data_IF_853968356735
#
_entry.id   IF_853968356735
#
_cell.length_a   1.000
_cell.length_b   1.000
_cell.length_c   1.000
_cell.angle_alpha   90.00
_cell.angle_beta   90.00
_cell.angle_gamma   90.00
#
_symmetry.space_group_name_H-M   'P 1'
#
loop_
_entity.id
_entity.type
_entity.pdbx_description
1 polymer ?
#
# COMPACT_ATOMS: atom_id res chain seq x y z
N UNK A 1 11.68 12.33 -44.20
CA UNK A 1 11.00 11.01 -43.47
C UNK A 1 11.87 10.71 -42.62
N UNK A 2 13.24 10.63 -42.29
CA UNK A 2 14.03 10.67 -41.40
C UNK A 2 14.43 11.12 -39.77
N UNK A 3 13.24 12.05 -39.88
CA UNK A 3 13.04 12.94 -38.21
C UNK A 3 11.74 12.34 -37.73
N UNK A 4 10.80 11.15 -38.99
CA UNK A 4 10.07 10.70 -37.65
C UNK A 4 10.37 9.53 -37.22
N UNK A 5 11.70 8.38 -37.45
CA UNK A 5 12.73 7.74 -36.98
C UNK A 5 13.21 7.97 -36.16
N UNK A 6 13.71 9.43 -36.05
CA UNK A 6 14.53 9.62 -34.71
C UNK A 6 13.30 9.93 -33.84
N UNK A 7 11.91 10.51 -33.86
CA UNK A 7 11.28 10.86 -32.82
C UNK A 7 11.11 9.78 -32.48
N UNK A 8 10.50 8.15 -33.20
CA UNK A 8 10.22 7.23 -32.64
C UNK A 8 11.48 6.55 -32.30
N UNK A 9 12.62 6.14 -32.37
CA UNK A 9 13.91 6.12 -31.90
C UNK A 9 14.05 6.74 -30.45
N UNK A 10 13.83 7.64 -30.24
CA UNK A 10 13.93 8.90 -28.56
C UNK A 10 12.59 8.33 -27.98
N UNK A 11 11.46 7.77 -28.28
CA UNK A 11 10.13 7.51 -27.98
C UNK A 11 10.35 6.05 -27.40
N UNK A 12 10.99 5.06 -28.05
CA UNK A 12 11.54 3.50 -27.75
C UNK A 12 12.57 3.70 -26.42
N UNK A 13 13.70 4.68 -26.45
CA UNK A 13 14.75 4.68 -25.95
C UNK A 13 14.36 5.33 -24.72
N UNK A 14 13.20 6.34 -24.48
CA UNK A 14 12.62 6.70 -23.45
C UNK A 14 11.59 5.74 -22.36
N UNK A 15 10.88 4.91 -22.94
CA UNK A 15 9.88 4.11 -22.49
C UNK A 15 11.33 2.74 -22.01
N UNK A 16 12.16 2.45 -22.47
CA UNK A 16 12.94 1.51 -22.03
C UNK A 16 13.71 2.01 -20.92
N UNK A 17 13.83 3.69 -20.52
CA UNK A 17 14.40 4.14 -19.03
C UNK A 17 13.61 4.36 -18.25
N UNK A 18 11.93 3.84 -18.40
CA UNK A 18 11.08 3.99 -17.42
C UNK A 18 10.71 2.76 -16.61
N UNK A 19 12.13 1.89 -17.50
CA UNK A 19 11.16 0.27 -17.13
C UNK A 19 12.34 -0.63 -15.84
N UNK A 20 11.85 0.04 -14.82
CA UNK A 20 12.57 -0.42 -13.62
C UNK A 20 11.75 0.39 -12.36
N UNK A 21 10.75 0.10 -11.98
CA UNK A 21 10.30 -0.21 -11.15
C UNK A 21 9.49 -1.49 -10.50
N UNK A 22 10.61 -2.68 -10.57
CA UNK A 22 10.33 -3.84 -10.17
C UNK A 22 11.22 -3.94 -8.98
N UNK A 23 10.44 -3.59 -7.90
CA UNK A 23 10.74 -4.85 -6.37
C UNK A 23 9.71 -4.02 -5.28
N UNK A 24 8.45 -4.63 -4.89
CA UNK A 24 8.06 -4.42 -3.30
C UNK A 24 8.91 -4.40 -2.20
N UNK A 25 10.28 -3.71 -2.35
CA UNK A 25 11.05 -3.74 -1.10
C UNK A 25 10.85 -2.50 -0.38
N UNK A 26 10.82 -3.18 0.74
CA UNK A 26 10.82 -2.24 1.68
C UNK A 26 11.90 -1.97 2.82
N UNK A 27 12.88 -1.17 2.58
CA UNK A 27 14.14 -1.17 3.72
C UNK A 27 14.06 0.47 4.19
N UNK A 28 14.88 0.05 5.34
CA UNK A 28 14.97 1.21 5.94
C UNK A 28 16.41 1.65 6.00
N UNK A 29 17.03 3.33 6.29
CA UNK A 29 18.30 3.17 7.22
C UNK A 29 17.92 4.24 8.31
N UNK A 30 19.15 4.84 8.86
CA UNK A 30 19.26 5.38 10.02
C UNK A 30 18.21 7.23 10.03
N UNK A 31 17.50 7.14 8.33
CA UNK A 31 16.54 8.73 8.58
C UNK A 31 15.19 8.00 8.12
N UNK A 32 14.71 7.29 7.70
CA UNK A 32 13.37 6.86 7.30
C UNK A 32 13.15 4.95 6.65
N UNK A 33 12.21 4.90 6.80
CA UNK A 33 11.61 4.36 5.36
C UNK A 33 11.81 4.32 4.04
N UNK A 34 12.53 2.95 3.25
CA UNK A 34 12.31 3.55 1.75
C UNK A 34 11.22 2.63 1.17
N UNK A 35 10.30 2.90 -0.02
CA UNK A 35 9.26 2.40 -0.21
C UNK A 35 9.52 2.58 -1.91
N UNK A 36 9.73 1.32 -2.68
CA UNK A 36 9.83 1.30 -4.02
C UNK A 36 10.78 2.30 -4.30
N UNK A 37 12.05 2.16 -3.36
CA UNK A 37 13.40 3.32 -3.68
C UNK A 37 13.07 4.46 -3.41
N UNK A 38 11.82 5.32 -3.28
CA UNK A 38 11.91 6.31 -2.51
C UNK A 38 11.46 6.58 -1.10
N UNK A 39 12.45 7.66 -0.29
CA UNK A 39 12.76 7.86 1.11
C UNK A 39 10.85 8.17 1.59
N UNK A 40 10.44 7.13 2.23
CA UNK A 40 8.74 8.20 2.81
C UNK A 40 8.84 8.34 4.80
N UNK A 41 8.35 9.57 4.81
CA UNK A 41 7.41 9.58 6.58
C UNK A 41 6.33 9.09 6.32
N UNK A 42 6.04 8.12 7.22
CA UNK A 42 4.76 7.60 7.30
C UNK A 42 3.55 7.91 8.32
N UNK A 43 2.97 8.76 7.69
CA UNK A 43 1.75 9.11 8.77
C UNK A 43 0.48 8.15 8.97
N UNK A 44 0.80 7.26 10.31
CA UNK A 44 -0.07 6.15 10.35
C UNK A 44 -1.56 6.92 11.29
N UNK A 45 -2.36 5.90 10.73
CA UNK A 45 -4.14 5.85 11.52
C UNK A 45 -4.78 4.77 11.74
N UNK A 46 -4.92 4.44 13.62
CA UNK A 46 -5.33 2.98 13.66
C UNK A 46 -6.73 3.15 12.87
N UNK A 47 -7.07 1.97 12.48
CA UNK A 47 -8.69 1.39 11.86
C UNK A 47 -8.83 0.22 12.85
N UNK A 48 -9.32 -0.50 13.15
CA UNK A 48 -9.69 -1.54 14.13
C UNK A 48 -10.71 -2.21 13.25
N UNK A 49 -10.79 -3.30 12.09
CA UNK A 49 -11.80 -3.83 11.25
C UNK A 49 -12.75 -4.10 11.94
N UNK A 50 -12.94 -5.06 12.98
CA UNK A 50 -14.11 -5.63 13.83
C UNK A 50 -14.92 -4.71 14.69
N UNK A 51 -14.53 -3.20 14.45
CA UNK A 51 -15.24 -2.18 15.19
C UNK A 51 -15.58 -1.57 14.69
N UNK A 52 -16.15 -1.59 13.26
CA UNK A 52 -16.64 -1.69 12.08
C UNK A 52 -17.76 -2.21 11.34
N UNK A 53 -18.48 -2.20 10.61
CA UNK A 53 -18.85 -3.07 9.96
C UNK A 53 -18.35 -2.91 8.19
N UNK A 54 -18.12 -4.14 7.55
CA UNK A 54 -17.56 -4.12 6.03
C UNK A 54 -17.76 -2.85 5.02
N UNK A 55 -19.29 -2.61 5.31
CA UNK A 55 -20.08 -1.31 3.95
C UNK A 55 -19.26 -0.12 4.91
N UNK A 56 -18.34 -0.10 6.04
CA UNK A 56 -18.03 1.10 6.35
C UNK A 56 -16.85 1.30 6.30
N UNK A 57 -16.12 0.43 5.92
CA UNK A 57 -14.27 0.19 5.85
C UNK A 57 -13.61 1.25 4.70
N UNK A 58 -14.77 1.07 3.10
CA UNK A 58 -13.88 2.54 2.34
C UNK A 58 -14.16 3.79 2.86
N UNK A 59 -15.39 3.71 3.46
CA UNK A 59 -15.80 5.69 3.86
C UNK A 59 -14.55 5.57 4.61
N UNK A 60 -14.03 4.91 5.75
CA UNK A 60 -13.42 4.85 6.97
C UNK A 60 -12.03 5.27 5.79
N UNK A 61 -11.57 4.54 5.82
CA UNK A 61 -10.43 4.55 5.05
C UNK A 61 -9.77 5.97 3.76
N UNK A 62 -10.95 6.13 3.25
CA UNK A 62 -10.86 7.50 2.85
C UNK A 62 -10.63 8.88 3.42
N UNK A 63 -11.63 8.86 4.82
CA UNK A 63 -11.58 9.63 5.32
C UNK A 63 -10.31 9.99 6.06
N UNK A 64 -9.75 8.90 6.46
CA UNK A 64 -8.18 8.70 6.94
C UNK A 64 -7.53 9.38 5.76
N UNK A 65 -7.54 8.64 4.71
CA UNK A 65 -7.15 9.40 3.53
C UNK A 65 -6.56 10.75 3.12
N UNK A 66 -7.84 11.41 3.31
CA UNK A 66 -8.26 12.83 3.37
C UNK A 66 -7.56 13.32 4.34
N UNK A 67 -7.74 13.05 6.20
CA UNK A 67 -7.01 13.72 7.23
C UNK A 67 -5.31 13.41 7.10
N UNK A 68 -4.66 13.14 5.80
CA UNK A 68 -3.45 12.92 5.67
C UNK A 68 -2.52 11.71 6.18
N UNK A 69 -3.01 10.63 6.17
CA UNK A 69 -2.86 9.46 6.68
C UNK A 69 -2.06 8.84 5.41
N UNK A 70 -1.44 8.28 5.44
CA UNK A 70 -0.92 7.17 4.35
C UNK A 70 -0.76 5.68 4.55
N UNK A 71 -0.93 5.65 6.10
CA UNK A 71 -0.57 3.79 6.56
C UNK A 71 -1.96 3.67 7.16
N UNK A 72 -2.76 2.49 7.19
CA UNK A 72 -3.54 1.96 8.19
C UNK A 72 -2.71 1.40 8.99
N UNK A 73 -3.03 1.07 10.35
CA UNK A 73 -2.47 0.78 11.29
C UNK A 73 -3.79 -0.67 11.52
N UNK A 74 -3.70 -1.83 12.18
CA UNK A 74 -4.74 -2.60 12.51
C UNK A 74 -4.41 -3.94 13.10
N UNK A 75 -5.46 -4.29 13.97
CA UNK A 75 -5.18 -5.48 15.02
C UNK A 75 -6.04 -6.44 14.66
N UNK A 76 -5.10 -7.68 14.44
CA UNK A 76 -5.72 -9.14 14.22
C UNK A 76 -6.55 -9.07 15.52
N UNK A 77 -7.61 -10.17 15.65
CA UNK A 77 -8.07 -10.18 16.78
C UNK A 77 -8.16 -11.94 17.10
N UNK A 78 -7.23 -12.34 17.71
CA UNK A 78 -7.28 -13.61 17.73
C UNK A 78 -8.72 -14.20 18.35
N UNK A 79 -9.14 -13.77 19.54
CA UNK A 79 -10.33 -14.75 20.19
C UNK A 79 -11.40 -14.26 18.95
N UNK A 80 -11.51 -13.76 18.21
CA UNK A 80 -12.59 -13.29 16.53
C UNK A 80 -12.58 -14.62 16.14
N UNK A 81 -11.33 -15.16 15.92
CA UNK A 81 -10.67 -15.78 14.68
C UNK A 81 -10.87 -17.06 15.15
N UNK A 82 -10.27 -17.48 16.54
CA UNK A 82 -10.56 -18.53 17.21
C UNK A 82 -11.25 -18.46 18.89
N UNK A 83 -12.83 -18.43 18.16
CA UNK A 83 -13.44 -18.32 19.86
C UNK A 83 -13.13 -20.11 21.12
N UNK A 84 -13.12 -20.89 20.27
CA UNK A 84 -12.27 -22.12 20.21
C UNK A 84 -11.25 -22.86 20.38
N UNK A 85 -10.47 -23.24 21.08
CA UNK A 85 -9.33 -24.06 20.36
C UNK A 85 -9.30 -25.37 19.35
N UNK A 86 -8.55 -24.59 18.27
CA UNK A 86 -9.10 -25.06 17.10
C UNK A 86 -9.97 -24.81 15.97
N UNK A 87 -10.76 -24.01 16.54
CA UNK A 87 -11.58 -23.45 15.51
C UNK A 87 -11.76 -22.42 15.24
N UNK A 88 -11.00 -22.80 13.93
CA UNK A 88 -10.04 -21.10 13.36
C UNK A 88 -11.51 -20.49 12.55
N UNK A 89 -11.84 -19.15 12.23
CA UNK A 89 -12.80 -18.40 11.19
C UNK A 89 -11.76 -17.74 10.70
N UNK A 90 -12.11 -17.35 9.15
CA UNK A 90 -10.86 -16.11 8.49
C UNK A 90 -11.88 -15.07 8.43
N UNK A 91 -13.58 -15.27 8.81
CA UNK A 91 -14.04 -13.81 8.61
C UNK A 91 -14.54 -13.47 10.06
N UNK A 92 -14.24 -12.30 10.72
CA UNK A 92 -15.16 -11.67 11.71
C UNK A 92 -16.22 -11.57 11.87
N UNK A 93 -17.17 -12.18 12.43
CA UNK A 93 -18.44 -11.89 12.82
C UNK A 93 -19.33 -10.41 13.14
#
# INVERSE_FOLDING_TARGET
>A
MEMVWWCIYILVAVQASMAKAGEDNVTYDGRSLIINGQRKLLFSGSIHYPRSTPQMWPSLIAKAKEGGVDVIQTYVFWNMHEPQPGEVRTQAN
#
